data_IF_115471550967
#
_entry.id   IF_115471550967
#
_cell.length_a   1.000
_cell.length_b   1.000
_cell.length_c   1.000
_cell.angle_alpha   90.00
_cell.angle_beta   90.00
_cell.angle_gamma   90.00
#
_symmetry.space_group_name_H-M   'P 1'
#
loop_
_entity.id
_entity.type
_entity.pdbx_description
1 polymer ?
#
# COMPACT_ATOMS: atom_id res chain seq x y z
N UNK A 1 1.79 22.19 -8.60
CA UNK A 1 0.92 23.44 -8.02
C UNK A 1 0.52 23.16 -6.63
N UNK A 2 0.83 24.72 -5.77
CA UNK A 2 0.64 23.93 -4.34
C UNK A 2 -0.95 24.16 -4.03
N UNK A 3 -1.53 22.90 -3.73
CA UNK A 3 -2.99 23.45 -2.89
C UNK A 3 -3.09 24.25 -1.56
N UNK A 4 -3.86 25.64 -1.22
CA UNK A 4 -3.74 26.20 -0.37
C UNK A 4 -4.35 25.56 0.98
N UNK A 5 -4.38 23.71 1.18
CA UNK A 5 -5.34 23.03 2.05
C UNK A 5 -4.20 22.98 3.53
N UNK A 6 -2.97 23.21 3.13
CA UNK A 6 -2.30 23.51 4.49
C UNK A 6 -1.13 24.40 4.15
N UNK A 7 -2.00 25.82 3.48
CA UNK A 7 -1.08 27.17 3.48
C UNK A 7 -0.34 26.99 4.46
N UNK A 8 -0.65 27.36 5.44
CA UNK A 8 -0.04 28.19 6.74
C UNK A 8 0.46 26.97 7.50
N UNK A 9 0.80 25.54 7.13
CA UNK A 9 1.96 25.07 7.42
C UNK A 9 3.41 25.26 6.92
N UNK A 10 4.88 25.73 7.29
CA UNK A 10 5.67 25.44 6.83
C UNK A 10 6.54 24.38 6.11
N UNK A 11 7.02 24.07 5.68
CA UNK A 11 7.71 22.79 5.35
C UNK A 11 8.47 22.47 6.43
N UNK A 12 8.75 20.87 7.19
CA UNK A 12 8.86 20.65 8.89
C UNK A 12 10.33 20.58 8.21
N UNK A 13 11.36 21.22 9.46
CA UNK A 13 12.63 21.33 9.55
C UNK A 13 12.96 20.29 10.62
N UNK A 14 14.36 20.51 10.83
CA UNK A 14 15.42 19.76 11.88
C UNK A 14 15.46 21.08 12.34
N UNK A 15 15.12 20.81 13.62
CA UNK A 15 15.42 22.22 15.40
C UNK A 15 16.92 21.43 15.86
N UNK A 16 16.38 20.63 16.03
CA UNK A 16 17.55 19.72 17.53
C UNK A 16 16.55 18.94 18.44
N UNK A 17 16.94 17.99 19.55
CA UNK A 17 16.44 17.65 20.78
C UNK A 17 15.26 19.08 21.52
N UNK A 18 16.16 20.06 21.55
CA UNK A 18 15.67 21.21 22.67
C UNK A 18 14.63 21.89 22.11
N UNK A 19 14.17 21.96 20.72
CA UNK A 19 13.43 22.44 20.53
C UNK A 19 12.21 22.49 20.95
N UNK A 20 11.38 23.21 20.99
CA UNK A 20 9.44 23.45 21.63
C UNK A 20 8.70 23.69 20.03
N UNK A 21 9.24 23.90 19.23
CA UNK A 21 8.35 23.69 18.30
C UNK A 21 7.61 22.96 17.67
N UNK A 22 6.63 22.15 18.31
CA UNK A 22 5.48 21.24 17.15
C UNK A 22 5.98 20.75 15.80
N UNK A 23 5.92 21.43 15.39
CA UNK A 23 6.16 21.77 13.78
C UNK A 23 7.95 21.74 13.21
N UNK A 24 8.22 20.72 13.93
CA UNK A 24 9.63 20.75 13.60
C UNK A 24 10.53 19.23 14.16
N UNK A 25 11.17 18.56 13.66
CA UNK A 25 11.41 17.41 13.41
C UNK A 25 12.79 17.93 14.80
N UNK A 26 12.72 16.84 15.39
CA UNK A 26 13.73 17.06 17.15
C UNK A 26 14.99 16.25 17.10
N UNK A 27 14.37 15.15 16.15
CA UNK A 27 15.44 13.93 16.28
C UNK A 27 15.88 13.48 14.19
N UNK A 28 15.42 13.87 13.48
CA UNK A 28 15.04 13.57 12.28
C UNK A 28 15.98 14.83 11.45
N UNK A 29 17.39 14.43 11.92
CA UNK A 29 17.81 15.53 10.32
C UNK A 29 18.71 14.65 9.42
N UNK A 30 17.24 14.89 8.10
CA UNK A 30 17.70 13.92 6.98
C UNK A 30 18.74 13.76 6.53
N UNK A 31 19.89 14.87 6.23
CA UNK A 31 21.56 15.34 6.07
C UNK A 31 22.31 14.41 7.25
N UNK A 32 22.03 14.08 8.47
CA UNK A 32 23.17 13.86 9.46
C UNK A 32 23.27 12.38 8.95
N UNK A 33 24.61 12.20 9.05
CA UNK A 33 25.56 10.98 8.38
C UNK A 33 25.35 10.11 9.66
N UNK A 34 25.05 8.80 9.60
CA UNK A 34 24.71 8.12 10.42
C UNK A 34 25.78 6.37 9.88
N UNK A 35 26.33 5.70 10.22
CA UNK A 35 27.46 4.78 10.01
C UNK A 35 27.72 4.80 8.47
N UNK A 36 27.66 6.09 8.10
CA UNK A 36 28.45 6.18 6.97
C UNK A 36 27.09 6.38 5.63
N UNK A 37 25.68 6.35 5.91
CA UNK A 37 24.35 6.88 5.23
C UNK A 37 23.94 7.90 5.99
N UNK A 38 23.49 8.71 5.14
CA UNK A 38 22.40 9.75 5.78
C UNK A 38 21.06 9.07 6.41
N UNK A 39 20.53 9.64 7.47
CA UNK A 39 19.46 9.43 7.94
C UNK A 39 17.98 9.26 6.98
N UNK A 40 18.23 10.12 5.73
CA UNK A 40 17.33 10.15 4.96
C UNK A 40 17.56 8.61 4.14
N UNK A 41 19.01 8.18 3.77
CA UNK A 41 18.83 7.23 3.12
C UNK A 41 18.73 5.59 3.98
N UNK A 42 18.93 5.73 5.19
CA UNK A 42 18.64 4.33 6.24
C UNK A 42 17.03 4.28 6.51
N UNK A 43 16.19 5.16 6.77
CA UNK A 43 15.42 5.77 6.73
C UNK A 43 13.94 5.45 6.30
N UNK A 44 14.02 5.95 4.95
CA UNK A 44 13.80 6.29 3.45
C UNK A 44 11.88 6.37 4.26
N UNK A 45 11.81 7.21 4.77
CA UNK A 45 10.08 7.52 5.26
C UNK A 45 9.14 7.51 4.10
N UNK A 46 8.24 6.86 4.12
CA UNK A 46 6.62 6.84 3.13
C UNK A 46 5.70 7.40 3.85
N UNK A 47 5.06 8.51 3.37
CA UNK A 47 3.53 8.41 3.92
C UNK A 47 2.63 7.45 2.93
N UNK A 48 1.63 7.11 3.51
CA UNK A 48 0.70 5.94 2.82
C UNK A 48 -0.87 6.76 2.62
N UNK A 49 -0.92 6.32 1.52
CA UNK A 49 -2.28 7.12 1.03
C UNK A 49 -3.62 6.69 1.94
N UNK A 50 -3.72 6.09 2.15
CA UNK A 50 -5.00 5.32 2.50
C UNK A 50 -4.97 5.47 4.07
N UNK A 51 -4.30 6.05 5.28
CA UNK A 51 -4.69 6.18 6.09
C UNK A 51 -4.67 7.79 6.32
N UNK A 52 -3.74 8.42 5.55
CA UNK A 52 -3.55 9.94 5.57
C UNK A 52 -4.13 10.89 4.63
N UNK A 53 -5.22 10.05 4.00
CA UNK A 53 -6.17 10.96 3.08
C UNK A 53 -6.80 10.33 2.36
N UNK A 54 -7.61 8.56 2.89
CA UNK A 54 -8.73 7.96 2.07
C UNK A 54 -9.26 7.69 3.61
N UNK A 55 -9.16 7.48 4.42
CA UNK A 55 -9.72 7.07 6.12
C UNK A 55 -10.27 8.18 6.56
N UNK A 56 -11.73 8.12 6.87
CA UNK A 56 -12.22 9.43 7.13
C UNK A 56 -12.29 9.35 8.43
N UNK A 57 -11.94 8.46 9.31
CA UNK A 57 -12.16 8.90 10.86
C UNK A 57 -13.24 7.75 11.48
N UNK A 58 -13.95 6.98 10.58
CA UNK A 58 -14.81 5.79 10.76
C UNK A 58 -14.28 4.40 11.55
N UNK A 59 -15.42 4.20 12.94
CA UNK A 59 -14.49 3.35 13.31
C UNK A 59 -15.65 1.94 12.93
N UNK A 60 -15.52 0.24 13.61
CA UNK A 60 -16.82 -0.29 13.91
C UNK A 60 -18.60 -0.06 14.50
N UNK A 61 -18.50 1.77 15.18
CA UNK A 61 -19.29 2.20 16.04
C UNK A 61 -19.66 2.90 15.18
N UNK A 62 -19.08 3.47 14.90
CA UNK A 62 -19.59 4.95 14.24
C UNK A 62 -19.26 5.33 12.96
N UNK A 63 -19.64 6.34 12.47
CA UNK A 63 -19.35 6.97 11.19
C UNK A 63 -18.31 7.79 11.04
N UNK A 64 -17.68 8.68 10.29
CA UNK A 64 -16.61 9.20 9.60
C UNK A 64 -16.49 10.72 10.39
N UNK A 65 -15.49 11.30 11.57
CA UNK A 65 -15.23 12.50 11.75
C UNK A 65 -14.54 13.48 11.51
N UNK A 66 -14.07 12.85 9.86
CA UNK A 66 -13.26 14.34 9.23
C UNK A 66 -13.82 14.90 7.97
N UNK A 67 -13.60 15.83 8.54
CA UNK A 67 -14.51 16.80 7.31
C UNK A 67 -13.27 17.79 6.28
N UNK A 68 -12.77 16.65 5.12
CA UNK A 68 -11.52 16.80 4.54
C UNK A 68 -12.42 17.16 3.02
N UNK A 69 -11.96 18.15 2.23
CA UNK A 69 -13.02 18.59 1.18
C UNK A 69 -13.45 17.35 -0.10
N UNK A 70 -12.05 16.85 -0.16
CA UNK A 70 -12.28 15.26 -0.83
C UNK A 70 -13.16 14.50 -0.76
N UNK A 71 -13.56 14.59 0.94
CA UNK A 71 -14.97 13.95 1.20
C UNK A 71 -16.23 14.30 1.11
N UNK A 72 -16.64 15.22 0.48
CA UNK A 72 -17.38 16.41 0.40
C UNK A 72 -18.20 15.77 -0.68
N UNK A 73 -18.75 14.56 -0.97
CA UNK A 73 -19.23 14.31 -2.04
C UNK A 73 -19.24 12.85 -3.15
N UNK A 74 -19.55 12.43 -3.63
CA UNK A 74 -18.63 11.24 -4.55
C UNK A 74 -17.49 11.41 -5.12
N UNK A 75 -16.71 10.09 -5.15
CA UNK A 75 -15.17 10.02 -5.55
C UNK A 75 -15.03 10.02 -6.37
N UNK A 76 -15.51 11.26 -7.58
CA UNK A 76 -15.13 11.40 -8.95
C UNK A 76 -13.82 11.22 -9.11
N UNK A 77 -13.48 11.53 -10.58
CA UNK A 77 -11.78 11.53 -11.16
C UNK A 77 -11.63 13.16 -10.61
N UNK A 78 -12.50 14.48 -10.08
CA UNK A 78 -12.04 15.26 -9.48
C UNK A 78 -11.85 15.63 -8.20
N UNK A 79 -12.21 14.42 -7.70
CA UNK A 79 -12.07 14.45 -6.06
C UNK A 79 -10.83 13.82 -5.93
N UNK A 80 -10.44 12.97 -6.94
CA UNK A 80 -9.30 11.83 -6.56
C UNK A 80 -7.85 12.90 -7.19
N UNK A 81 -7.90 13.58 -8.17
CA UNK A 81 -7.37 14.63 -8.44
C UNK A 81 -7.11 15.14 -7.19
N UNK A 82 -7.91 16.16 -6.48
CA UNK A 82 -7.70 17.00 -5.68
C UNK A 82 -6.41 16.10 -4.76
N UNK A 83 -7.45 14.72 -4.18
CA UNK A 83 -7.02 13.93 -3.10
C UNK A 83 -5.15 14.07 -3.30
N UNK A 84 -4.94 13.82 -4.69
CA UNK A 84 -3.76 13.43 -4.73
C UNK A 84 -2.41 14.93 -4.86
N UNK A 85 -3.18 16.01 -5.26
CA UNK A 85 -2.27 16.86 -5.29
C UNK A 85 -2.33 17.78 -3.79
N UNK A 86 -3.38 17.29 -2.93
CA UNK A 86 -2.94 17.38 -1.39
C UNK A 86 -2.23 17.45 -0.80
N UNK A 87 -2.12 15.50 -1.37
CA UNK A 87 -1.35 14.31 -0.40
C UNK A 87 0.09 15.09 -1.22
N UNK A 88 0.68 15.29 -2.63
CA UNK A 88 1.93 15.79 -2.85
C UNK A 88 2.34 17.06 -2.32
N UNK A 89 1.68 18.15 -1.47
CA UNK A 89 1.76 19.49 -1.20
C UNK A 89 2.20 18.99 0.37
N UNK A 90 1.12 17.89 1.04
CA UNK A 90 1.66 17.15 2.58
C UNK A 90 3.35 16.56 2.50
N UNK A 91 3.36 15.93 1.72
CA UNK A 91 5.11 14.93 1.38
C UNK A 91 5.71 15.71 1.26
N UNK A 92 5.45 16.86 0.43
CA UNK A 92 6.41 18.30 0.17
C UNK A 92 6.28 19.21 1.47
N UNK A 93 5.49 19.47 2.72
CA UNK A 93 5.93 19.67 3.65
C UNK A 93 6.29 18.97 4.77
N UNK A 94 6.13 17.32 4.81
CA UNK A 94 7.23 16.63 5.54
C UNK A 94 7.87 16.31 5.51
N UNK A 95 8.37 16.87 3.75
CA UNK A 95 10.14 16.55 3.29
C UNK A 95 10.36 15.31 3.73
N UNK A 96 9.44 14.39 3.23
CA UNK A 96 9.97 13.07 3.19
C UNK A 96 9.47 12.40 1.97
N UNK A 97 11.09 11.47 1.35
CA UNK A 97 11.35 11.26 0.41
C UNK A 97 9.98 10.45 -0.62
N UNK A 98 9.31 9.41 0.37
CA UNK A 98 8.78 8.71 -0.50
C UNK A 98 7.31 8.33 -0.31
N UNK A 99 5.98 7.80 -1.06
CA UNK A 99 4.75 7.39 -1.09
C UNK A 99 4.61 5.91 -0.79
N UNK A 100 4.16 5.76 -0.41
CA UNK A 100 2.62 4.46 -0.83
C UNK A 100 1.47 4.29 -1.32
N UNK A 101 0.87 3.52 -2.03
CA UNK A 101 -0.79 3.58 -2.24
C UNK A 101 -0.98 2.33 -2.73
N UNK A 102 -2.74 1.97 -2.32
CA UNK A 102 -3.26 1.07 -3.15
C UNK A 102 -3.78 1.94 -4.58
N UNK A 103 -4.60 1.53 -5.63
CA UNK A 103 -4.60 1.52 -6.76
C UNK A 103 -6.16 2.05 -6.08
N UNK A 104 -7.25 1.68 -5.56
CA UNK A 104 -7.99 2.27 -5.04
C UNK A 104 -8.36 3.66 -4.29
N UNK A 105 -6.81 3.85 -3.77
CA UNK A 105 -6.83 5.07 -2.91
C UNK A 105 -6.60 6.32 -3.93
N UNK A 106 -5.62 6.11 -5.01
CA UNK A 106 -5.61 7.50 -6.01
C UNK A 106 -6.72 7.39 -6.88
N UNK A 107 -7.03 6.47 -7.36
CA UNK A 107 -8.31 7.01 -8.45
C UNK A 107 -9.87 6.68 -7.97
N UNK A 108 -10.63 7.22 -8.80
CA UNK A 108 -12.22 7.69 -8.77
C UNK A 108 -12.67 6.12 -8.73
N UNK A 109 -13.85 6.13 -7.95
CA UNK A 109 -15.23 4.94 -7.64
C UNK A 109 -15.11 4.12 -9.11
N UNK A 110 -15.58 3.21 -9.19
CA UNK A 110 -15.04 2.11 -10.29
C UNK A 110 -16.13 1.32 -10.14
N UNK A 111 -17.55 0.93 -11.17
CA UNK A 111 -18.10 -0.02 -11.39
C UNK A 111 -17.37 -0.73 -12.52
N UNK A 112 -17.11 -1.94 -12.36
CA UNK A 112 -16.64 -3.30 -13.10
C UNK A 112 -15.23 -2.77 -13.90
N UNK A 113 -14.25 -3.29 -14.77
CA UNK A 113 -13.65 -3.22 -15.65
C UNK A 113 -13.11 -2.37 -15.85
N UNK A 114 -14.23 -1.59 -17.20
CA UNK A 114 -13.34 -0.66 -17.78
C UNK A 114 -13.46 0.60 -17.30
N UNK A 115 -14.51 0.84 -16.42
CA UNK A 115 -14.00 1.98 -15.12
C UNK A 115 -13.18 1.86 -14.57
N UNK A 116 -12.26 1.06 -13.83
CA UNK A 116 -11.58 0.34 -12.88
C UNK A 116 -10.07 0.84 -13.62
N UNK A 117 -10.17 -0.01 -14.79
CA UNK A 117 -8.70 0.50 -15.88
C UNK A 117 -8.21 2.04 -16.16
N UNK A 118 -10.04 2.55 -16.60
CA UNK A 118 -9.29 3.71 -16.86
C UNK A 118 -9.43 4.76 -16.02
N UNK A 119 -10.00 4.63 -14.66
CA UNK A 119 -9.40 5.52 -13.83
C UNK A 119 -8.21 5.35 -13.01
N UNK A 120 -8.06 4.13 -12.90
CA UNK A 120 -6.49 4.18 -12.54
C UNK A 120 -5.85 4.36 -13.25
N UNK A 121 -6.02 3.88 -14.79
CA UNK A 121 -4.95 4.82 -15.41
C UNK A 121 -5.11 6.73 -15.57
N UNK A 122 -5.85 7.16 -15.36
CA UNK A 122 -5.63 8.71 -15.30
C UNK A 122 -5.34 9.32 -13.93
N UNK A 123 -5.41 8.43 -12.79
CA UNK A 123 -4.68 8.35 -11.46
C UNK A 123 -2.99 8.23 -11.82
N UNK A 124 -2.31 6.89 -12.82
CA UNK A 124 -0.93 7.17 -13.05
C UNK A 124 -0.50 8.03 -13.47
N UNK A 125 -1.06 8.71 -14.53
CA UNK A 125 -1.19 9.98 -15.41
C UNK A 125 -0.61 11.22 -14.52
N UNK A 126 -1.41 11.39 -13.43
CA UNK A 126 -1.48 12.18 -12.81
C UNK A 126 -0.20 12.08 -12.00
N UNK A 127 -0.43 11.09 -11.50
CA UNK A 127 0.92 10.70 -9.99
C UNK A 127 2.53 10.75 -11.06
N UNK A 128 2.15 10.47 -11.97
CA UNK A 128 3.82 10.88 -12.70
C UNK A 128 4.32 12.26 -13.14
N UNK A 129 3.24 13.37 -13.07
CA UNK A 129 3.36 14.59 -13.02
C UNK A 129 3.72 15.11 -12.02
N UNK A 130 2.62 14.30 -10.82
CA UNK A 130 2.67 14.99 -9.13
C UNK A 130 4.54 14.97 -8.78
N UNK A 131 4.96 13.42 -9.44
CA UNK A 131 6.24 12.97 -8.71
C UNK A 131 7.22 13.65 -9.55
N UNK A 132 6.95 14.13 -10.83
CA UNK A 132 7.92 15.18 -11.43
C UNK A 132 8.21 16.56 -10.96
N UNK A 133 6.76 17.16 -10.73
CA UNK A 133 7.09 18.10 -9.76
C UNK A 133 7.57 18.57 -9.04
N UNK A 134 7.24 17.52 -7.95
CA UNK A 134 7.72 17.89 -6.18
C UNK A 134 8.95 16.69 -5.78
N UNK A 135 9.51 16.00 -7.04
CA UNK A 135 10.72 15.15 -6.58
C UNK A 135 10.44 13.83 -6.02
N UNK A 136 9.21 14.01 -5.41
CA UNK A 136 8.50 12.31 -4.45
C UNK A 136 8.95 11.33 -5.14
N UNK A 137 8.85 10.18 -4.22
CA UNK A 137 9.44 9.02 -5.30
C UNK A 137 8.49 8.33 -4.69
N UNK A 138 7.98 7.09 -5.64
CA UNK A 138 6.96 5.78 -4.81
C UNK A 138 7.74 4.78 -4.24
N UNK A 139 7.72 4.62 -2.95
CA UNK A 139 8.54 3.38 -2.88
C UNK A 139 7.74 1.79 -2.76
N UNK A 140 6.38 1.77 -2.82
CA UNK A 140 5.83 0.41 -3.61
C UNK A 140 3.89 0.84 -3.86
N UNK A 141 3.11 0.45 -4.69
CA UNK A 141 2.23 0.68 -4.87
C UNK A 141 1.78 -1.19 -4.73
N UNK A 142 0.32 -1.30 -4.72
CA UNK A 142 -0.24 -2.36 -4.26
C UNK A 142 -1.82 -2.67 -4.64
N UNK A 143 -2.02 -3.57 -4.51
CA UNK A 143 -4.18 -3.31 -5.01
C UNK A 143 -5.00 -3.90 -3.95
N UNK A 144 -5.82 -2.84 -3.73
CA UNK A 144 -6.96 -3.21 -2.83
C UNK A 144 -7.62 -4.57 -3.03
N UNK A 145 -7.29 -5.79 -3.33
CA UNK A 145 -8.05 -6.72 -2.96
C UNK A 145 -8.99 -7.54 -1.60
N UNK A 146 -9.17 -6.39 -1.33
CA UNK A 146 -10.02 -6.64 0.36
C UNK A 146 -11.04 -5.92 0.73
N UNK A 147 -11.51 -4.47 0.34
CA UNK A 147 -12.63 -3.53 0.60
C UNK A 147 -13.69 -3.80 0.03
N UNK A 148 -13.67 -4.27 -1.67
CA UNK A 148 -15.07 -4.37 -2.27
C UNK A 148 -15.46 -5.63 -2.28
N UNK A 149 -16.37 -5.70 -1.74
CA UNK A 149 -17.81 -6.86 -1.39
C UNK A 149 -17.53 -7.88 -2.47
N UNK A 150 -17.00 -8.15 -3.96
CA UNK A 150 -16.39 -8.96 -4.04
C UNK A 150 -15.40 -9.76 -3.75
N UNK A 151 -14.48 -9.40 -2.73
CA UNK A 151 -13.74 -10.45 -2.20
C UNK A 151 -13.56 -10.88 -0.87
N UNK A 152 -15.30 -10.26 -0.64
CA UNK A 152 -15.90 -11.03 0.86
C UNK A 152 -15.31 -12.26 1.13
N UNK A 153 -14.65 -13.05 0.10
CA UNK A 153 -14.87 -14.84 0.46
C UNK A 153 -13.06 -14.66 -0.37
N UNK A 154 -12.37 -13.49 -0.57
CA UNK A 154 -11.09 -14.05 -1.11
C UNK A 154 -10.54 -12.93 -2.21
N UNK A 155 -9.27 -12.71 -2.44
CA UNK A 155 -8.35 -12.31 -3.39
C UNK A 155 -8.27 -13.18 -4.56
N UNK A 156 -7.24 -13.80 -4.56
CA UNK A 156 -6.50 -14.62 -4.99
C UNK A 156 -6.74 -16.18 -4.13
N UNK A 157 -7.79 -16.54 -3.09
CA UNK A 157 -8.17 -17.43 -2.61
C UNK A 157 -9.29 -17.51 -2.29
N UNK A 158 -10.02 -16.84 -3.40
CA UNK A 158 -11.43 -16.74 -3.81
C UNK A 158 -11.86 -18.39 -4.09
N UNK A 159 -13.07 -18.80 -3.52
CA UNK A 159 -13.40 -19.77 -4.63
C UNK A 159 -14.19 -19.91 -5.97
N UNK A 160 -14.25 -18.86 -6.15
CA UNK A 160 -15.03 -18.38 -7.38
C UNK A 160 -13.88 -17.64 -8.52
N UNK A 161 -13.65 -18.16 -9.38
CA UNK A 161 -12.59 -17.99 -10.31
C UNK A 161 -12.95 -16.97 -11.31
N UNK A 162 -14.23 -16.07 -11.08
CA UNK A 162 -14.08 -14.65 -12.10
C UNK A 162 -13.70 -13.79 -11.24
N UNK A 163 -13.61 -13.95 -9.63
CA UNK A 163 -12.91 -13.25 -8.68
C UNK A 163 -11.81 -12.93 -8.69
N UNK A 164 -10.95 -14.65 -8.33
CA UNK A 164 -9.27 -14.35 -8.92
C UNK A 164 -8.76 -13.41 -10.25
N UNK A 165 -9.52 -13.60 -11.55
CA UNK A 165 -9.64 -13.27 -12.43
C UNK A 165 -9.54 -11.83 -12.20
N UNK A 166 -10.46 -10.88 -11.51
CA UNK A 166 -11.00 -9.70 -11.24
C UNK A 166 -9.35 -9.35 -10.60
N UNK A 167 -8.82 -9.95 -9.34
CA UNK A 167 -7.79 -9.86 -8.64
C UNK A 167 -6.40 -9.68 -9.59
N UNK A 168 -6.15 -10.32 -10.35
CA UNK A 168 -4.88 -10.48 -11.34
C UNK A 168 -5.05 -9.51 -11.96
N UNK A 169 -6.38 -9.24 -12.68
CA UNK A 169 -5.94 -8.27 -13.26
C UNK A 169 -5.98 -6.95 -12.25
N UNK A 170 -6.67 -6.33 -11.32
CA UNK A 170 -5.83 -5.52 -10.51
C UNK A 170 -4.50 -5.31 -10.53
N UNK A 171 -3.96 -6.95 -9.38
CA UNK A 171 -2.52 -6.78 -9.68
C UNK A 171 -1.57 -6.71 -11.01
N UNK A 172 -2.25 -6.99 -12.11
CA UNK A 172 -1.47 -6.60 -13.15
C UNK A 172 -1.07 -4.86 -13.01
N UNK A 173 -2.30 -4.22 -13.26
CA UNK A 173 -2.34 -2.84 -13.67
C UNK A 173 -1.66 -2.09 -12.35
N UNK A 174 -1.81 -3.01 -10.96
CA UNK A 174 -0.85 -2.01 -10.23
C UNK A 174 0.56 -1.79 -10.38
N UNK A 175 0.82 -3.44 -10.39
CA UNK A 175 2.56 -3.66 -11.03
C UNK A 175 3.11 -2.78 -12.19
N UNK A 176 2.36 -2.91 -13.17
CA UNK A 176 2.52 -2.09 -14.26
C UNK A 176 2.62 -0.10 -13.85
N UNK A 177 2.06 -0.14 -13.09
CA UNK A 177 1.75 1.22 -12.86
C UNK A 177 2.17 2.15 -11.58
N UNK A 178 3.08 0.54 -10.87
CA UNK A 178 4.07 0.62 -10.17
C UNK A 178 5.80 0.95 -10.89
N UNK A 179 5.97 0.12 -11.39
CA UNK A 179 6.92 0.13 -12.77
C UNK A 179 7.27 1.39 -13.38
N UNK A 180 6.13 1.87 -13.77
CA UNK A 180 6.12 3.06 -14.63
C UNK A 180 6.31 4.60 -13.97
N UNK A 181 5.80 4.14 -12.39
CA UNK A 181 6.09 5.59 -11.33
C UNK A 181 7.38 5.20 -10.55
N UNK A 182 8.52 3.89 -11.36
CA UNK A 182 9.77 4.03 -10.41
C UNK A 182 9.69 3.89 -9.40
N UNK A 183 8.61 3.03 -8.52
CA UNK A 183 8.84 2.34 -7.49
C UNK A 183 9.75 1.61 -6.91
N UNK A 184 10.36 1.35 -5.54
CA UNK A 184 10.68 0.57 -5.33
C UNK A 184 11.09 -1.15 -4.99
N UNK A 185 9.46 -1.16 -4.81
CA UNK A 185 8.95 -2.48 -4.23
C UNK A 185 7.21 -2.65 -4.84
N UNK A 186 6.73 -3.63 -4.95
CA UNK A 186 5.49 -3.99 -4.67
C UNK A 186 5.08 -4.82 -3.45
N UNK A 187 3.80 -4.44 -3.04
CA UNK A 187 3.22 -5.30 -1.79
C UNK A 187 1.96 -6.10 -2.49
N UNK A 188 1.80 -7.26 -1.47
CA UNK A 188 0.86 -7.74 -1.24
C UNK A 188 0.60 -8.01 0.08
N UNK A 189 -0.45 -7.12 0.39
CA UNK A 189 -0.88 -8.24 2.01
C UNK A 189 -2.25 -8.42 1.65
N UNK A 190 -2.87 -9.86 2.07
CA UNK A 190 -3.13 -10.59 2.25
C UNK A 190 -4.82 -10.35 2.80
N UNK A 191 -5.71 -9.46 2.81
CA UNK A 191 -6.44 -8.82 4.06
C UNK A 191 -7.64 -9.81 3.71
N UNK A 192 -7.89 -10.76 2.48
CA UNK A 192 -9.15 -11.43 2.75
C UNK A 192 -8.40 -13.05 2.44
N UNK A 193 -7.39 -12.85 2.14
CA UNK A 193 -6.40 -14.16 1.75
C UNK A 193 -6.14 -15.20 3.27
N UNK A 194 -7.05 -15.64 3.19
CA UNK A 194 -7.83 -16.28 4.50
C UNK A 194 -9.18 -17.14 4.96
N UNK A 195 -9.26 -17.39 6.04
CA UNK A 195 -11.01 -17.62 6.44
C UNK A 195 -11.51 -17.27 7.57
N UNK A 196 -12.65 -17.66 7.29
CA UNK A 196 -13.76 -17.32 8.52
C UNK A 196 -14.31 -18.52 9.07
N UNK A 197 -13.98 -19.95 8.49
CA UNK A 197 -14.29 -20.60 9.27
C UNK A 197 -14.12 -22.38 8.38
N UNK A 198 -13.57 -22.75 8.92
CA UNK A 198 -12.65 -23.79 8.48
C UNK A 198 -13.71 -25.07 7.77
N UNK A 199 -14.77 -24.61 8.57
CA UNK A 199 -15.98 -25.97 7.53
C UNK A 199 -16.35 -25.88 6.34
N UNK A 200 -16.04 -24.63 5.80
CA UNK A 200 -16.42 -24.37 4.06
C UNK A 200 -14.73 -24.03 3.35
N UNK A 201 -13.81 -23.98 4.37
CA UNK A 201 -12.43 -24.02 3.22
C UNK A 201 -12.01 -24.72 3.25
N UNK A 202 -11.40 -25.00 2.09
CA UNK A 202 -10.24 -26.12 1.64
C UNK A 202 -9.14 -25.27 1.30
N UNK A 203 -8.43 -25.12 2.64
CA UNK A 203 -7.36 -24.70 2.82
C UNK A 203 -6.19 -25.05 1.96
N UNK A 204 -5.81 -26.39 1.47
CA UNK A 204 -5.22 -26.48 0.47
C UNK A 204 -5.26 -25.87 -1.03
N UNK A 205 -6.31 -26.35 -1.57
CA UNK A 205 -6.56 -25.56 -2.50
C UNK A 205 -6.32 -24.12 -2.61
N UNK A 206 -6.78 -23.51 -1.56
CA UNK A 206 -6.85 -21.92 -1.52
C UNK A 206 -5.35 -21.46 -1.52
N UNK A 207 -4.29 -22.15 -0.47
CA UNK A 207 -3.17 -21.87 -0.45
C UNK A 207 -2.51 -22.46 -1.83
N UNK A 208 -2.46 -23.67 -2.90
CA UNK A 208 -2.06 -23.77 -4.18
C UNK A 208 -2.85 -22.58 -5.18
N UNK A 209 -3.67 -21.72 -4.85
CA UNK A 209 -4.02 -20.76 -5.71
C UNK A 209 -3.28 -19.78 -5.85
N UNK A 210 -3.02 -19.61 -4.21
CA UNK A 210 -2.37 -18.24 -3.66
C UNK A 210 -0.80 -18.10 -4.53
N UNK A 211 -0.30 -19.66 -4.03
CA UNK A 211 0.73 -19.99 -4.97
C UNK A 211 1.10 -19.64 -6.24
N UNK A 212 0.25 -20.40 -7.10
CA UNK A 212 -0.21 -19.67 -8.36
C UNK A 212 0.16 -18.45 -8.95
N UNK A 213 -1.14 -17.53 -7.85
CA UNK A 213 -0.45 -15.87 -8.39
C UNK A 213 0.02 -15.28 -7.82
N UNK A 214 0.95 -15.68 -6.47
CA UNK A 214 2.14 -15.05 -6.45
C UNK A 214 3.14 -15.28 -7.75
N UNK A 215 3.26 -16.83 -8.12
CA UNK A 215 4.11 -17.70 -9.27
C UNK A 215 3.52 -15.92 -10.46
N UNK A 216 2.42 -15.70 -11.06
CA UNK A 216 1.76 -15.22 -11.96
C UNK A 216 2.68 -13.80 -12.04
N UNK A 217 2.58 -12.96 -10.12
CA UNK A 217 2.95 -11.96 -10.50
C UNK A 217 4.56 -11.68 -10.71
N UNK A 218 5.36 -12.86 -10.06
CA UNK A 218 7.03 -12.80 -10.32
C UNK A 218 6.72 -12.85 -12.02
N UNK A 219 6.41 -13.75 -12.51
CA UNK A 219 6.20 -14.41 -13.65
C UNK A 219 5.83 -12.49 -14.66
N UNK A 220 5.09 -11.88 -14.40
CA UNK A 220 4.89 -10.76 -14.74
C UNK A 220 5.77 -9.30 -14.40
N UNK A 221 5.98 -9.40 -13.33
CA UNK A 221 7.71 -8.68 -13.31
C UNK A 221 8.77 -8.54 -13.63
N UNK A 222 8.96 -10.04 -13.89
CA UNK A 222 10.26 -10.29 -14.68
C UNK A 222 9.61 -9.80 -16.43
N UNK A 223 8.91 -10.24 -16.82
CA UNK A 223 8.05 -10.04 -17.96
C UNK A 223 8.21 -8.64 -18.11
N UNK A 224 7.89 -7.41 -17.68
CA UNK A 224 8.18 -5.86 -17.74
C UNK A 224 8.80 -5.90 -17.67
N UNK A 225 9.99 -6.07 -16.84
CA UNK A 225 11.35 -5.80 -16.72
C UNK A 225 11.24 -4.62 -15.24
N UNK A 226 10.34 -5.26 -14.49
CA UNK A 226 10.06 -4.84 -12.72
C UNK A 226 11.45 -4.85 -12.30
N UNK A 227 12.75 -4.29 -12.02
CA UNK A 227 13.62 -4.67 -10.71
C UNK A 227 13.19 -4.20 -9.55
N UNK A 228 12.15 -3.88 -8.85
CA UNK A 228 11.81 -3.95 -7.44
C UNK A 228 11.62 -4.86 -6.68
N UNK A 229 11.61 -4.96 -5.71
CA UNK A 229 11.52 -6.58 -4.80
C UNK A 229 9.43 -6.77 -4.88
N UNK A 230 9.45 -7.86 -4.65
CA UNK A 230 8.10 -8.07 -4.41
C UNK A 230 7.91 -8.81 -3.15
N UNK A 231 6.83 -7.82 -2.13
CA UNK A 231 6.86 -7.87 -0.64
C UNK A 231 5.30 -8.62 -0.58
N UNK A 232 5.58 -9.81 0.41
CA UNK A 232 4.78 -10.35 1.11
C UNK A 232 4.20 -9.56 2.36
N UNK A 233 3.00 -8.55 2.83
CA UNK A 233 2.57 -8.19 4.36
C UNK A 233 2.24 -8.90 5.18
N UNK A 234 3.22 -9.97 5.79
CA UNK A 234 2.54 -11.00 7.00
C UNK A 234 1.64 -9.93 8.24
N UNK A 235 0.05 -10.94 7.98
CA UNK A 235 -0.41 -10.82 9.43
C UNK A 235 -1.24 -12.05 9.89
N UNK A 236 -1.44 -11.51 11.04
CA UNK A 236 -2.18 -13.37 11.58
C UNK A 236 -3.70 -13.37 11.82
N UNK A 237 -4.26 -12.48 11.38
CA UNK A 237 -5.97 -12.54 11.30
C UNK A 237 -6.16 -10.73 10.72
N UNK A 238 -7.26 -10.52 11.03
CA UNK A 238 -8.39 -9.14 11.10
C UNK A 238 -8.07 -8.49 9.40
N UNK A 239 -9.09 -8.81 8.76
CA UNK A 239 -10.63 -9.06 8.93
C UNK A 239 -11.11 -10.55 8.91
N UNK A 240 -10.17 -11.18 8.86
CA UNK A 240 -10.53 -12.97 8.13
C UNK A 240 -10.11 -13.44 9.73
N UNK A 241 -10.45 -14.89 10.13
CA UNK A 241 -10.67 -15.00 11.44
C UNK A 241 -9.05 -16.00 11.52
N UNK A 242 -8.45 -16.32 10.38
CA UNK A 242 -7.22 -16.85 10.25
C UNK A 242 -6.99 -16.34 8.51
N UNK A 243 -5.51 -15.77 8.86
CA UNK A 243 -4.81 -15.06 7.60
C UNK A 243 -3.46 -16.01 6.99
N UNK A 244 -3.18 -16.47 6.32
CA UNK A 244 -2.66 -17.70 5.32
C UNK A 244 -1.15 -16.86 5.78
N UNK A 245 -0.88 -15.76 5.51
CA UNK A 245 0.37 -15.22 5.52
C UNK A 245 0.63 -14.66 7.29
N UNK A 246 0.21 -15.78 7.86
CA UNK A 246 0.15 -15.22 9.26
C UNK A 246 1.46 -14.61 9.95
N UNK A 247 2.35 -14.52 9.97
CA UNK A 247 3.78 -14.41 10.17
C UNK A 247 4.98 -14.58 9.46
N UNK A 248 6.24 -14.15 9.42
CA UNK A 248 7.48 -13.79 9.15
C UNK A 248 7.78 -15.52 8.40
N UNK A 249 7.82 -16.17 9.76
CA UNK A 249 8.52 -17.79 9.34
C UNK A 249 7.56 -18.48 8.87
N UNK A 250 6.37 -18.20 8.91
CA UNK A 250 4.85 -19.00 8.06
C UNK A 250 5.10 -18.60 6.09
N UNK A 251 4.89 -17.43 6.16
CA UNK A 251 5.49 -16.80 4.72
C UNK A 251 7.04 -17.50 4.24
N UNK A 252 7.60 -17.50 4.74
CA UNK A 252 8.73 -18.13 4.22
C UNK A 252 8.45 -19.44 4.05
N UNK A 253 8.00 -20.59 4.75
CA UNK A 253 7.85 -21.73 4.64
C UNK A 253 6.84 -22.03 3.24
N UNK A 254 5.67 -21.28 3.05
CA UNK A 254 4.70 -21.11 2.09
C UNK A 254 6.07 -20.32 0.97
N UNK A 255 7.00 -19.88 1.06
CA UNK A 255 7.64 -19.05 -0.12
C UNK A 255 8.17 -20.54 -0.95
N UNK A 256 8.91 -21.06 0.44
CA UNK A 256 9.69 -22.38 0.05
C UNK A 256 8.75 -23.41 -0.85
N UNK A 257 7.57 -23.52 -0.18
CA UNK A 257 7.13 -24.53 -0.65
C UNK A 257 6.82 -24.31 -1.87
N UNK A 258 6.56 -23.14 -2.87
CA UNK A 258 5.95 -22.99 -4.20
C UNK A 258 7.50 -22.52 -4.95
N UNK A 259 8.89 -22.63 -4.57
CA UNK A 259 10.07 -21.97 -5.24
C UNK A 259 10.25 -20.31 -5.33
N UNK A 260 10.09 -19.42 -4.93
CA UNK A 260 9.97 -18.30 -4.18
C UNK A 260 10.49 -17.50 -3.67
N UNK A 261 11.26 -18.19 -2.73
CA UNK A 261 12.03 -17.84 -1.69
C UNK A 261 13.14 -16.86 -2.18
N UNK A 262 14.19 -16.99 -3.57
CA UNK A 262 14.56 -16.09 -4.23
C UNK A 262 13.88 -14.97 -4.51
N UNK A 263 12.85 -14.48 -4.89
CA UNK A 263 12.13 -13.62 -5.40
C UNK A 263 11.68 -12.96 -4.66
N UNK A 264 10.63 -12.86 -3.88
CA UNK A 264 9.93 -12.46 -2.54
C UNK A 264 10.65 -12.51 -1.11
N UNK A 265 10.33 -11.07 -0.53
CA UNK A 265 10.80 -10.76 0.86
C UNK A 265 9.07 -10.63 1.65
N UNK A 266 9.89 -10.08 3.07
CA UNK A 266 8.75 -9.60 3.67
C UNK A 266 8.59 -8.08 3.89
N UNK A 267 7.43 -7.37 3.43
CA UNK A 267 7.00 -5.71 4.70
C UNK A 267 6.20 -6.34 6.13
N UNK A 268 7.37 -5.88 7.06
CA UNK A 268 6.89 -6.24 8.71
C UNK A 268 6.37 -5.19 9.02
N UNK A 269 4.76 -5.57 9.42
CA UNK A 269 4.75 -4.23 10.41
C UNK A 269 4.68 -4.30 11.76
N UNK A 270 4.87 -3.69 12.47
CA UNK A 270 5.24 -3.79 14.23
C UNK A 270 3.72 -4.29 14.89
N UNK A 271 2.67 -3.45 14.01
CA UNK A 271 1.36 -4.05 15.16
C UNK A 271 1.19 -5.56 14.49
N UNK A 272 1.38 -6.38 13.18
CA UNK A 272 1.08 -7.17 12.77
C UNK A 272 1.53 -8.29 13.15
N UNK A 273 2.80 -7.68 13.55
CA UNK A 273 4.00 -8.96 14.38
C UNK A 273 3.46 -8.99 15.81
N UNK A 274 3.04 -8.20 16.50
CA UNK A 274 2.25 -7.92 18.00
C UNK A 274 1.32 -8.69 18.08
N UNK A 275 0.44 -8.43 17.01
CA UNK A 275 -0.68 -9.37 16.78
C UNK A 275 -0.43 -11.02 16.77
N UNK A 276 0.35 -11.10 16.02
CA UNK A 276 0.82 -12.70 15.95
C UNK A 276 1.51 -13.38 17.18
N UNK A 277 1.69 -12.24 17.89
CA UNK A 277 2.30 -12.84 19.78
C UNK A 277 4.05 -12.94 19.61
N UNK A 278 4.21 -11.79 18.57
CA UNK A 278 5.49 -11.76 17.80
C UNK A 278 6.12 -10.31 18.63
N UNK A 279 7.51 -10.20 19.06
CA UNK A 279 8.08 -8.67 18.99
C UNK A 279 8.06 -8.23 17.28
N UNK A 280 8.70 -6.68 17.33
CA UNK A 280 8.87 -6.80 15.58
C UNK A 280 10.29 -6.62 15.54
N UNK A 281 10.92 -6.71 16.40
CA UNK A 281 12.57 -7.27 16.33
C UNK A 281 12.73 -9.43 15.79
N UNK A 282 12.31 -9.49 16.52
CA UNK A 282 12.17 -11.03 16.28
C UNK A 282 11.78 -11.29 14.70
#
# INVERSE_FOLDING_TARGET
MATDFFADIPTIRYEGPDSENELAYRFYDKNRVVLGKTMEEHLRFAACFWHTFCWPGSDVFGGGTFNRPWHAGANDSAAAAQKREVAFDFFSKLDVPYYCFHDVDVMADAQGVAEHRRYFAEAVDHLEKLQASSGRKLLWGTANLFSHPRFAAGGATNPDPEVYAFGAMQVRDALEATHRLGGANYVLWGGREGYETLLNTNMKRELDNLGRFLTLVVEHKHKIGFNGTILIEPKPHEPTKHQYDFDTATVYGFLKAYGLENEVKVNIEANHATLAGHTFEH
#
